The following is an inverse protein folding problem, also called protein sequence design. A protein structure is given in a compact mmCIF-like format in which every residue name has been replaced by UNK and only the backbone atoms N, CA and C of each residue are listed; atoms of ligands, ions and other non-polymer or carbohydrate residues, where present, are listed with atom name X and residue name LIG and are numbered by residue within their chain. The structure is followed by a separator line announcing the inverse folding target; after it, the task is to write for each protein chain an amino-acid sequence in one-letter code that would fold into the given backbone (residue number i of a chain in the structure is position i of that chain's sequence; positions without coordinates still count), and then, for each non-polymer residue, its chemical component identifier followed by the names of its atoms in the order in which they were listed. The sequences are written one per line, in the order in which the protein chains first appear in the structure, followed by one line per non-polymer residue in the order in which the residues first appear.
data_IF_713478273327
#
_entry.id   IF_713478273327
#
_cell.length_a   1.000
_cell.length_b   1.000
_cell.length_c   1.000
_cell.angle_alpha   90.00
_cell.angle_beta   90.00
_cell.angle_gamma   90.00
#
_symmetry.space_group_name_H-M   'P 1'
#
loop_
_entity.id
_entity.type
_entity.pdbx_description
1 polymer ?
#
# COMPACT_ATOMS: atom_id res chain seq x y z
N UNK A 1 7.67 26.38 -52.62
CA UNK A 1 8.30 26.45 -50.43
C UNK A 1 7.18 26.57 -49.79
N UNK A 2 6.99 25.66 -48.73
CA UNK A 2 5.94 25.48 -47.62
C UNK A 2 6.35 24.51 -46.67
N UNK A 3 6.31 25.39 -45.79
CA UNK A 3 7.11 25.32 -44.19
C UNK A 3 6.14 24.61 -43.50
N UNK A 4 6.09 23.84 -42.83
CA UNK A 4 5.55 22.95 -41.76
C UNK A 4 4.33 24.09 -40.68
N UNK A 5 3.41 23.49 -40.18
CA UNK A 5 2.98 23.97 -38.96
C UNK A 5 3.23 23.45 -38.02
N UNK A 6 3.96 23.33 -37.25
CA UNK A 6 4.21 22.33 -35.84
C UNK A 6 3.25 22.17 -35.48
N UNK A 7 2.62 20.50 -35.28
CA UNK A 7 1.65 20.67 -33.98
C UNK A 7 2.41 20.82 -33.07
N UNK A 8 2.04 21.52 -31.98
CA UNK A 8 2.93 21.89 -30.72
C UNK A 8 1.70 21.17 -29.63
N UNK A 9 2.04 19.94 -29.24
CA UNK A 9 1.39 19.01 -27.85
C UNK A 9 0.93 20.03 -26.99
N UNK A 10 -0.24 20.67 -26.82
CA UNK A 10 -0.65 20.90 -25.57
C UNK A 10 -0.94 20.29 -24.10
N UNK A 11 0.07 20.63 -23.91
CA UNK A 11 0.25 19.31 -22.38
C UNK A 11 -0.52 20.18 -21.19
N UNK A 12 -1.87 19.79 -21.52
CA UNK A 12 -2.73 20.27 -19.96
C UNK A 12 -2.30 19.98 -18.86
N UNK A 13 -2.02 21.44 -17.92
CA UNK A 13 -1.82 20.86 -16.54
C UNK A 13 -2.91 20.24 -15.85
N UNK A 14 -2.51 18.90 -14.83
CA UNK A 14 -3.02 18.41 -13.79
C UNK A 14 -4.09 19.63 -13.43
N UNK A 15 -5.40 19.21 -13.35
CA UNK A 15 -6.54 19.82 -12.42
C UNK A 15 -6.57 19.45 -11.52
N UNK A 16 -6.37 19.90 -10.16
CA UNK A 16 -6.97 19.79 -8.55
C UNK A 16 -8.08 19.45 -8.14
N UNK A 17 -8.93 18.86 -8.49
CA UNK A 17 -10.65 18.58 -8.25
C UNK A 17 -11.22 17.89 -9.01
N UNK A 18 -10.60 16.02 -9.14
CA UNK A 18 -12.02 15.22 -9.41
C UNK A 18 -12.60 14.99 -8.26
N UNK A 19 -13.48 15.09 -7.95
CA UNK A 19 -14.15 14.77 -6.82
C UNK A 19 -14.62 13.28 -7.39
N UNK A 20 -13.76 12.67 -7.25
CA UNK A 20 -13.54 10.75 -6.95
C UNK A 20 -14.21 10.46 -5.30
N UNK A 21 -15.40 11.68 -5.03
CA UNK A 21 -15.98 11.26 -3.65
C UNK A 21 -16.23 9.88 -3.83
N UNK A 22 -17.32 9.48 -4.63
CA UNK A 22 -18.17 8.08 -5.34
C UNK A 22 -17.60 7.05 -5.51
N UNK A 23 -15.84 7.05 -6.17
CA UNK A 23 -15.54 6.07 -6.66
C UNK A 23 -14.03 5.65 -5.59
N UNK A 24 -14.33 4.26 -5.82
CA UNK A 24 -12.80 3.69 -5.04
C UNK A 24 -11.79 3.56 -5.87
N UNK A 25 -10.62 3.64 -6.16
CA UNK A 25 -9.37 3.55 -6.49
C UNK A 25 -9.08 1.88 -6.77
N UNK A 26 -9.31 1.19 -5.72
CA UNK A 26 -8.96 -0.21 -5.49
C UNK A 26 -10.51 -0.74 -6.37
N UNK A 27 -9.53 -1.94 -6.82
CA UNK A 27 -11.30 -2.70 -7.67
C UNK A 27 -12.17 -3.35 -6.76
N UNK A 28 -13.42 -2.97 -6.47
CA UNK A 28 -13.92 -3.76 -5.43
C UNK A 28 -14.31 -5.55 -5.39
N UNK A 29 -14.04 -5.82 -6.72
CA UNK A 29 -13.83 -7.22 -7.54
C UNK A 29 -12.68 -7.62 -6.74
N UNK A 30 -11.71 -7.31 -6.26
CA UNK A 30 -10.90 -7.93 -5.96
C UNK A 30 -10.64 -7.60 -4.47
N UNK A 31 -11.05 -6.56 -3.83
CA UNK A 31 -11.73 -6.61 -2.36
C UNK A 31 -12.51 -7.30 -1.83
N UNK A 32 -13.66 -7.34 -3.23
CA UNK A 32 -14.59 -8.45 -2.31
C UNK A 32 -13.93 -10.14 -2.12
N UNK A 33 -12.86 -10.27 -3.00
CA UNK A 33 -12.50 -11.93 -3.30
C UNK A 33 -11.21 -11.75 -2.18
N UNK A 34 -10.40 -10.94 -1.97
CA UNK A 34 -9.50 -10.83 -0.59
C UNK A 34 -9.96 -11.07 0.46
N UNK A 35 -12.03 -10.39 0.95
CA UNK A 35 -12.14 -10.29 1.94
C UNK A 35 -12.81 -11.88 2.49
N UNK A 36 -13.51 -12.54 0.97
CA UNK A 36 -13.88 -14.19 0.91
C UNK A 36 -12.82 -15.07 1.20
N UNK A 37 -11.16 -14.19 1.57
CA UNK A 37 -10.58 -15.60 1.87
C UNK A 37 -10.67 -15.43 3.44
N UNK A 38 -11.15 -14.50 4.01
CA UNK A 38 -11.37 -14.63 5.81
C UNK A 38 -11.98 -15.78 6.09
N UNK A 39 -12.24 -16.88 6.92
CA UNK A 39 -12.44 -18.04 7.54
C UNK A 39 -14.24 -17.00 8.28
N UNK A 40 -15.04 -17.65 7.76
CA UNK A 40 -16.57 -17.23 8.24
C UNK A 40 -16.99 -15.67 8.06
N UNK A 41 -16.54 -15.13 6.82
CA UNK A 41 -16.62 -13.55 6.70
C UNK A 41 -17.99 -13.92 6.48
N UNK A 42 -18.53 -12.85 7.29
CA UNK A 42 -19.94 -12.28 6.90
C UNK A 42 -19.82 -11.85 5.00
N UNK A 43 -21.37 -12.13 4.91
CA UNK A 43 -22.38 -11.42 3.63
C UNK A 43 -21.91 -10.12 3.60
N UNK A 44 -21.13 -9.04 3.10
CA UNK A 44 -21.07 -7.98 2.84
C UNK A 44 -22.04 -7.45 2.05
N UNK A 45 -23.11 -5.78 2.43
CA UNK A 45 -23.55 -5.41 1.53
C UNK A 45 -22.52 -4.74 0.88
N UNK A 46 -22.90 -3.41 -0.89
CA UNK A 46 -22.48 -2.86 -2.16
C UNK A 46 -22.20 -1.69 -0.97
N UNK A 47 -22.29 -0.98 -0.01
CA UNK A 47 -21.58 0.16 0.62
C UNK A 47 -20.43 -0.26 1.48
N UNK A 48 -21.26 -1.32 2.49
CA UNK A 48 -19.30 -1.91 3.00
C UNK A 48 -18.63 -2.44 2.43
N UNK A 49 -18.75 -2.85 1.33
CA UNK A 49 -17.44 -3.38 0.45
C UNK A 49 -17.02 -2.13 0.13
N UNK A 50 -17.72 -1.01 -0.45
CA UNK A 50 -16.82 0.20 -1.02
C UNK A 50 -16.50 0.84 0.21
N UNK A 51 -17.09 1.32 1.22
CA UNK A 51 -16.33 1.86 2.73
C UNK A 51 -14.93 1.09 2.98
N UNK A 52 -14.93 -0.54 2.81
CA UNK A 52 -13.64 -1.06 3.09
C UNK A 52 -12.32 -0.62 2.28
N UNK A 53 -12.94 -0.39 0.60
CA UNK A 53 -12.32 -0.04 -0.19
C UNK A 53 -11.21 1.33 0.19
N UNK A 54 -12.60 2.36 0.17
CA UNK A 54 -11.93 3.63 1.01
C UNK A 54 -10.90 3.57 2.05
N UNK A 55 -11.17 2.57 3.12
CA UNK A 55 -10.68 2.57 3.90
C UNK A 55 -9.35 2.36 3.97
N UNK A 56 -9.15 1.20 2.89
CA UNK A 56 -8.22 0.44 2.88
C UNK A 56 -6.90 1.54 2.14
N UNK A 57 -7.49 2.46 0.83
CA UNK A 57 -7.13 3.40 0.22
C UNK A 57 -6.37 4.58 1.38
N UNK A 58 -7.31 4.97 2.07
CA UNK A 58 -7.21 5.72 2.92
C UNK A 58 -5.64 5.31 3.91
N UNK A 59 -5.72 4.03 4.78
CA UNK A 59 -5.21 3.41 5.48
C UNK A 59 -3.40 3.62 4.57
N UNK A 60 -3.19 3.31 3.33
CA UNK A 60 -2.26 3.61 2.88
C UNK A 60 -1.62 4.57 2.72
N UNK A 61 -2.58 5.41 2.37
CA UNK A 61 -1.94 7.24 2.19
C UNK A 61 -1.72 7.64 3.90
N UNK A 62 -2.21 7.26 4.62
CA UNK A 62 -1.97 7.50 6.11
C UNK A 62 -0.54 6.88 6.75
N UNK A 63 -0.27 5.50 6.02
CA UNK A 63 0.92 4.76 6.54
C UNK A 63 2.08 5.29 5.70
N UNK A 64 2.23 5.75 4.70
CA UNK A 64 2.83 6.01 3.98
C UNK A 64 3.54 7.75 4.11
N UNK A 65 2.54 8.70 4.52
CA UNK A 65 2.72 9.93 5.33
C UNK A 65 3.41 9.98 6.20
N UNK A 66 3.26 8.70 7.18
CA UNK A 66 3.75 8.76 8.40
C UNK A 66 5.35 8.00 8.55
N UNK A 67 5.32 7.17 7.55
CA UNK A 67 7.17 6.93 7.09
C UNK A 67 7.85 8.36 7.18
N UNK A 68 6.87 8.69 5.57
CA UNK A 68 8.14 9.42 5.44
C UNK A 68 8.42 10.77 6.16
N UNK A 69 7.09 10.97 7.32
CA UNK A 69 7.68 12.09 8.41
C UNK A 69 8.86 11.65 9.03
N UNK A 70 9.19 10.02 9.34
CA UNK A 70 9.79 9.83 10.17
C UNK A 70 11.23 9.37 9.01
N UNK A 71 11.03 9.28 8.02
CA UNK A 71 12.67 8.64 7.56
C UNK A 71 13.06 9.70 6.12
N UNK A 72 11.92 10.49 5.88
CA UNK A 72 12.02 11.13 4.67
C UNK A 72 11.14 11.02 3.39
N UNK A 73 11.75 12.03 2.78
CA UNK A 73 10.38 11.69 1.61
C UNK A 73 10.52 10.50 0.39
N UNK A 74 11.96 10.38 0.36
CA UNK A 74 12.27 9.29 -0.75
C UNK A 74 12.39 7.84 0.55
N UNK A 75 10.92 7.03 0.52
CA UNK A 75 10.80 5.95 1.45
C UNK A 75 11.12 4.61 0.54
N UNK A 76 12.03 3.87 1.19
CA UNK A 76 12.00 2.46 0.72
C UNK A 76 10.85 1.37 1.10
N UNK A 77 11.27 0.06 0.89
CA UNK A 77 10.74 -0.91 1.75
C UNK A 77 11.02 -1.20 2.86
N UNK A 78 12.67 -1.06 3.61
CA UNK A 78 13.39 -0.96 4.63
C UNK A 78 12.69 -0.08 6.16
N UNK A 79 12.57 1.17 5.29
CA UNK A 79 11.82 2.15 6.28
C UNK A 79 10.54 2.18 6.47
N UNK A 80 9.69 1.19 5.73
CA UNK A 80 8.62 0.92 6.14
C UNK A 80 8.20 0.08 6.70
N UNK A 81 9.33 -1.25 6.47
CA UNK A 81 9.58 -2.42 7.30
C UNK A 81 9.63 -1.91 9.29
N UNK A 82 10.68 -0.94 9.15
CA UNK A 82 11.08 -0.44 10.08
C UNK A 82 10.12 -0.16 11.07
N UNK A 83 9.12 1.22 10.40
CA UNK A 83 7.80 1.71 11.02
C UNK A 83 7.20 0.95 11.40
N UNK A 84 6.57 -0.30 11.17
CA UNK A 84 5.58 -1.19 11.25
C UNK A 84 6.12 -1.68 12.12
N UNK A 85 7.45 -2.19 12.24
CA UNK A 85 7.90 -2.94 13.81
C UNK A 85 8.00 -2.36 14.65
N UNK A 86 8.29 -1.01 14.72
CA UNK A 86 8.49 -0.09 15.97
C UNK A 86 6.99 -0.07 16.48
N UNK A 87 5.79 0.38 15.77
CA UNK A 87 4.75 0.64 15.87
C UNK A 87 3.82 -0.42 16.93
N UNK A 88 3.20 -0.62 18.14
CA UNK A 88 2.48 -0.95 18.67
C UNK A 88 0.83 -0.94 17.62
N UNK A 89 0.48 -0.03 17.24
CA UNK A 89 -0.84 0.12 16.52
C UNK A 89 -0.49 -0.54 15.38
N UNK A 90 0.32 -0.73 14.63
CA UNK A 90 0.68 -1.92 13.62
C UNK A 90 1.19 -3.24 13.63
N UNK A 91 0.90 -4.11 15.37
CA UNK A 91 1.33 -5.36 15.57
C UNK A 91 0.83 -6.17 14.05
N UNK A 92 -0.69 -6.05 14.05
CA UNK A 92 -1.37 -6.83 12.69
C UNK A 92 -0.47 -6.88 11.99
N UNK A 93 0.21 -6.12 11.45
CA UNK A 93 1.30 -6.15 10.43
C UNK A 93 2.85 -6.77 10.21
N UNK A 94 3.22 -7.02 11.90
CA UNK A 94 4.53 -7.30 11.87
C UNK A 94 5.09 -8.65 11.01
N UNK A 95 4.40 -9.51 11.15
CA UNK A 95 4.18 -10.77 10.14
C UNK A 95 3.87 -10.74 8.53
N UNK A 96 3.99 -9.46 7.90
CA UNK A 96 3.13 -9.62 6.81
C UNK A 96 4.69 -8.54 6.28
N UNK A 97 5.32 -7.66 7.07
CA UNK A 97 5.95 -6.86 6.45
C UNK A 97 7.57 -6.76 7.70
N UNK A 98 8.53 -8.00 7.30
CA UNK A 98 9.55 -8.54 8.22
C UNK A 98 11.17 -7.20 7.24
N UNK A 99 12.12 -7.16 8.59
CA UNK A 99 12.93 -6.91 7.79
C UNK A 99 13.57 -7.50 6.42
N UNK A 100 14.53 -7.18 5.25
CA UNK A 100 14.98 -7.86 4.59
C UNK A 100 15.85 -8.50 5.20
N UNK A 101 16.59 -9.60 4.69
CA UNK A 101 17.58 -10.40 5.30
C UNK A 101 18.59 -11.32 4.39
N UNK A 102 19.85 -11.16 4.01
CA UNK A 102 20.21 -12.13 3.36
C UNK A 102 20.20 -13.90 3.57
N UNK A 103 19.97 -14.51 2.23
CA UNK A 103 19.69 -16.16 2.48
C UNK A 103 20.74 -16.36 3.70
N UNK A 104 21.85 -16.07 3.59
CA UNK A 104 22.95 -16.54 4.56
C UNK A 104 22.53 -16.10 5.76
N UNK A 105 22.21 -14.64 6.57
CA UNK A 105 21.89 -14.28 7.38
C UNK A 105 20.75 -15.22 7.86
N UNK A 106 19.71 -15.90 7.27
CA UNK A 106 17.82 -16.57 7.77
C UNK A 106 18.65 -18.00 7.51
N UNK A 107 19.88 -18.43 7.13
CA UNK A 107 20.17 -20.01 7.21
C UNK A 107 20.82 -19.87 8.90
N UNK A 108 21.54 -18.73 9.02
CA UNK A 108 22.32 -18.96 9.88
C UNK A 108 21.46 -18.75 11.23
N UNK A 109 20.41 -17.92 10.98
CA UNK A 109 19.10 -17.25 12.49
C UNK A 109 18.41 -18.85 12.67
N UNK A 110 18.08 -19.87 11.36
CA UNK A 110 17.76 -21.46 11.29
C UNK A 110 18.28 -22.38 12.10
N UNK A 111 19.62 -22.20 11.75
CA UNK A 111 20.25 -23.20 12.67
C UNK A 111 20.82 -22.89 13.92
N UNK A 112 20.96 -21.73 14.26
CA UNK A 112 21.18 -21.45 15.51
C UNK A 112 19.44 -21.26 16.54
N UNK A 113 18.48 -21.60 16.12
CA UNK A 113 17.43 -21.66 16.13
C UNK A 113 17.07 -23.38 16.79
N UNK A 114 17.77 -24.15 16.07
CA UNK A 114 17.66 -25.39 16.24
C UNK A 114 18.40 -26.25 17.50
N UNK A 115 19.75 -25.72 17.60
CA UNK A 115 20.86 -25.98 18.69
C UNK A 115 20.71 -24.90 19.75
N UNK A 116 19.24 -24.75 20.31
CA UNK A 116 17.73 -24.00 21.49
C UNK A 116 17.45 -25.11 21.96
#
# INVERSE_FOLDING_TARGET
MNAGEESHSDSQPDEPGRDDAGQAALPLSRVKTIIGTVPDALPLSPEALFCIAKGAELFMDDLVKNVAKQYGEQIDYDEVAEYVLESDELEYLHDFFPRRQTYEAALRHLKAKEDE
#
